data_IF_301575916903
#
_entry.id   IF_301575916903
#
_cell.length_a   1.000
_cell.length_b   1.000
_cell.length_c   1.000
_cell.angle_alpha   90.00
_cell.angle_beta   90.00
_cell.angle_gamma   90.00
#
_symmetry.space_group_name_H-M   'P 1'
#
loop_
_entity.id
_entity.type
_entity.pdbx_description
1 polymer ?
#
# COMPACT_ATOMS: atom_id res chain seq x y z
N UNK A 1 19.22 11.12 -5.28
CA UNK A 1 19.31 10.87 -6.90
C UNK A 1 18.37 10.04 -7.18
N UNK A 2 17.55 10.12 -8.21
CA UNK A 2 16.38 9.70 -9.01
C UNK A 2 16.90 8.38 -9.79
N UNK A 3 16.81 7.02 -9.90
CA UNK A 3 17.44 6.17 -10.83
C UNK A 3 16.21 6.10 -11.95
N UNK A 4 16.61 6.08 -13.23
CA UNK A 4 15.85 6.95 -14.57
C UNK A 4 15.62 4.62 -15.31
N UNK A 5 14.97 4.13 -15.43
CA UNK A 5 14.93 3.13 -16.00
C UNK A 5 14.51 3.11 -17.37
N UNK A 6 15.50 2.81 -18.60
CA UNK A 6 15.37 2.68 -19.91
C UNK A 6 15.04 1.43 -20.18
N UNK A 7 14.63 1.14 -21.68
CA UNK A 7 14.63 -0.33 -22.30
C UNK A 7 13.10 -1.08 -22.03
N UNK A 8 13.79 -2.01 -21.49
CA UNK A 8 12.25 -3.25 -20.93
C UNK A 8 11.99 -2.66 -19.69
N UNK A 9 13.20 -1.89 -18.60
CA UNK A 9 12.40 -1.62 -17.56
C UNK A 9 11.86 -0.08 -17.61
N UNK A 10 11.54 0.79 -18.75
CA UNK A 10 11.10 1.63 -18.75
C UNK A 10 9.06 1.40 -17.98
N UNK A 11 8.73 2.70 -17.25
CA UNK A 11 8.15 2.97 -16.47
C UNK A 11 6.24 2.67 -17.74
N UNK A 12 7.04 3.31 -19.12
CA UNK A 12 5.96 2.94 -19.88
C UNK A 12 5.58 1.46 -20.73
N UNK A 13 6.92 0.47 -20.84
CA UNK A 13 6.34 -0.58 -21.21
C UNK A 13 6.58 -1.59 -20.37
N UNK A 14 7.12 -2.00 -19.08
CA UNK A 14 7.84 -2.25 -18.28
C UNK A 14 6.94 -3.77 -18.12
N UNK A 15 5.81 -3.57 -17.49
CA UNK A 15 4.46 -4.82 -17.73
C UNK A 15 4.38 -5.24 -18.78
N UNK A 16 4.76 -4.61 -20.08
CA UNK A 16 4.24 -5.64 -21.18
C UNK A 16 5.78 -6.57 -21.08
N UNK A 17 6.75 -5.91 -21.65
CA UNK A 17 8.15 -6.37 -21.50
C UNK A 17 8.66 -7.45 -20.30
N UNK A 18 7.96 -6.95 -19.53
CA UNK A 18 8.33 -8.49 -17.84
C UNK A 18 7.44 -9.27 -17.97
N UNK A 19 6.19 -9.16 -18.84
CA UNK A 19 5.45 -10.26 -18.95
C UNK A 19 5.44 -11.16 -20.37
N UNK A 20 6.18 -10.73 -21.34
CA UNK A 20 7.14 -11.27 -22.41
C UNK A 20 8.41 -12.22 -22.11
N UNK A 21 9.01 -11.60 -21.71
CA UNK A 21 10.42 -12.21 -21.08
C UNK A 21 9.79 -13.29 -19.50
N UNK A 22 9.10 -13.01 -19.12
CA UNK A 22 8.82 -14.45 -18.28
C UNK A 22 7.64 -15.37 -19.01
N UNK A 23 6.98 -15.39 -20.30
CA UNK A 23 6.77 -16.13 -21.10
C UNK A 23 7.19 -16.85 -21.84
N UNK A 24 8.74 -16.41 -22.33
CA UNK A 24 9.91 -16.37 -22.96
C UNK A 24 10.60 -17.78 -22.38
N UNK A 25 10.57 -17.45 -21.20
CA UNK A 25 11.75 -18.09 -19.97
C UNK A 25 11.22 -19.41 -19.60
N UNK A 26 9.67 -19.29 -19.49
CA UNK A 26 9.08 -20.88 -19.28
C UNK A 26 8.52 -20.71 -17.70
N UNK A 27 8.49 -19.73 -17.08
CA UNK A 27 8.16 -19.58 -15.33
C UNK A 27 7.23 -19.26 -15.58
N UNK A 28 6.37 -20.85 -14.72
CA UNK A 28 4.93 -20.36 -14.19
C UNK A 28 5.23 -19.14 -13.51
N UNK A 29 3.81 -18.54 -13.93
CA UNK A 29 3.47 -16.94 -13.81
C UNK A 29 2.28 -17.62 -12.43
N UNK A 30 2.66 -17.26 -11.24
CA UNK A 30 1.47 -16.61 -10.18
C UNK A 30 1.78 -15.41 -10.58
N UNK A 31 0.30 -15.24 -10.98
CA UNK A 31 0.00 -13.42 -11.11
C UNK A 31 -0.43 -13.22 -9.37
N UNK A 32 0.44 -12.42 -9.04
CA UNK A 32 0.08 -11.91 -7.80
C UNK A 32 -0.62 -10.90 -7.63
N UNK A 33 -1.86 -10.95 -7.92
CA UNK A 33 -3.14 -9.79 -8.20
C UNK A 33 -2.83 -9.10 -6.82
N UNK A 34 -1.89 -8.38 -6.70
CA UNK A 34 -2.41 -6.96 -5.81
C UNK A 34 -3.65 -6.69 -5.52
N UNK A 35 -4.17 -7.04 -5.06
CA UNK A 35 -5.81 -6.71 -4.63
C UNK A 35 -5.36 -5.01 -4.40
N UNK A 36 -5.78 -4.44 -4.83
CA UNK A 36 -5.85 -3.12 -4.20
C UNK A 36 -6.69 -2.92 -2.53
N UNK A 37 -5.66 -3.55 -1.66
CA UNK A 37 -5.90 -3.12 -0.43
C UNK A 37 -5.72 -1.43 -0.04
N UNK A 38 -6.93 -0.88 0.62
CA UNK A 38 -6.74 0.33 1.08
C UNK A 38 -5.82 0.28 1.99
N UNK A 39 -4.96 1.60 2.56
CA UNK A 39 -4.25 1.80 3.73
C UNK A 39 -5.07 0.79 5.03
N UNK A 40 -6.52 1.02 5.37
CA UNK A 40 -6.67 0.86 6.43
C UNK A 40 -6.89 -0.47 6.88
N UNK A 41 -6.94 -1.03 5.38
CA UNK A 41 -7.24 -2.59 5.40
C UNK A 41 -5.80 -3.42 5.58
N UNK A 42 -5.12 -2.62 4.90
CA UNK A 42 -3.75 -3.01 5.21
C UNK A 42 -3.32 -3.40 5.72
N UNK A 43 -3.71 -2.57 6.77
CA UNK A 43 -2.73 -1.87 8.66
C UNK A 43 -3.51 -2.90 9.02
N UNK A 44 -5.00 -3.10 9.38
CA UNK A 44 -5.22 -4.39 9.63
C UNK A 44 -4.66 -6.03 9.26
N UNK A 45 -4.93 -6.13 8.05
CA UNK A 45 -4.38 -7.42 7.88
C UNK A 45 -2.72 -7.28 9.19
N UNK A 46 -1.79 -6.41 8.60
CA UNK A 46 -0.46 -6.84 9.01
C UNK A 46 -0.65 -6.62 11.02
N UNK A 47 -1.28 -6.27 11.35
CA UNK A 47 -1.31 -5.79 12.96
C UNK A 47 -2.80 -6.28 13.44
N UNK A 48 -3.19 -6.73 13.07
CA UNK A 48 -5.04 -7.04 13.42
C UNK A 48 -5.52 -5.86 14.25
N UNK A 49 -5.38 -4.48 13.74
CA UNK A 49 -5.04 -3.20 14.59
C UNK A 49 -6.03 -2.26 13.53
N UNK A 50 -7.38 -2.03 13.84
CA UNK A 50 -7.98 -0.73 12.84
C UNK A 50 -7.38 0.86 13.26
N UNK A 51 -6.31 1.15 12.84
CA UNK A 51 -5.62 2.02 12.85
C UNK A 51 -6.61 3.58 12.98
N UNK A 52 -8.11 3.42 12.50
CA UNK A 52 -9.05 4.04 12.75
C UNK A 52 -9.18 4.69 14.18
N UNK A 53 -9.29 3.38 15.00
CA UNK A 53 -9.56 3.24 16.48
C UNK A 53 -8.44 4.29 17.44
N UNK A 54 -9.16 5.22 17.77
CA UNK A 54 -8.09 5.36 18.89
C UNK A 54 -7.54 4.18 20.05
N UNK A 55 -6.10 4.21 19.97
CA UNK A 55 -6.06 3.33 20.86
C UNK A 55 -6.35 2.72 22.25
N UNK A 56 -6.41 4.26 22.98
CA UNK A 56 -6.78 4.64 24.48
C UNK A 56 -7.71 4.16 24.72
N UNK A 57 -8.83 5.04 23.77
CA UNK A 57 -10.75 4.81 24.61
C UNK A 57 -11.17 3.33 23.69
N UNK A 58 -10.87 3.49 22.42
CA UNK A 58 -11.47 2.42 21.07
C UNK A 58 -12.66 2.52 21.05
N UNK A 59 -13.47 3.90 21.25
CA UNK A 59 -14.51 3.93 21.22
C UNK A 59 -14.95 4.89 20.27
N UNK A 60 -13.76 5.91 19.87
CA UNK A 60 -14.13 6.75 18.66
C UNK A 60 -13.00 6.66 17.69
N UNK A 61 -13.71 6.63 16.16
CA UNK A 61 -12.90 6.94 14.94
C UNK A 61 -12.33 8.10 14.91
N UNK A 62 -11.15 8.27 14.38
CA UNK A 62 -10.33 9.12 14.28
C UNK A 62 -10.30 9.57 12.66
N UNK A 63 -10.93 11.08 12.67
CA UNK A 63 -10.83 11.31 11.07
C UNK A 63 -9.24 12.33 10.99
N UNK A 64 -8.78 11.83 9.92
CA UNK A 64 -7.51 12.49 9.45
C UNK A 64 -8.00 13.93 8.70
N UNK A 65 -7.19 14.85 9.30
CA UNK A 65 -7.64 16.12 9.04
C UNK A 65 -8.28 17.55 9.83
N UNK A 66 -8.58 16.64 10.96
CA UNK A 66 -9.37 17.71 12.39
C UNK A 66 -8.00 18.25 13.32
N UNK A 67 -7.83 19.21 13.85
CA UNK A 67 -7.08 19.46 14.49
C UNK A 67 -7.70 18.73 15.96
N UNK A 68 -6.71 18.20 16.41
CA UNK A 68 -7.49 18.07 18.06
C UNK A 68 -7.84 18.93 18.85
N UNK A 69 -9.16 19.09 19.56
CA UNK A 69 -8.91 20.34 20.96
C UNK A 69 -7.97 20.36 21.23
N UNK A 70 -7.08 21.56 22.11
CA UNK A 70 -6.43 21.66 23.28
C UNK A 70 -6.61 21.19 24.16
N UNK A 71 -6.67 19.94 24.73
CA UNK A 71 -6.78 18.90 26.34
C UNK A 71 -6.07 20.20 27.10
N UNK A 72 -7.11 21.03 27.82
CA UNK A 72 -5.95 21.52 28.55
C UNK A 72 -6.52 21.11 29.74
N UNK A 73 -5.29 20.08 30.39
CA UNK A 73 -4.90 19.36 31.77
C UNK A 73 -5.11 20.26 32.73
N UNK A 74 -5.60 20.56 33.45
CA UNK A 74 -5.44 21.18 35.11
C UNK A 74 -4.54 20.22 35.64
#
# INVERSE_FOLDING_TARGET
MKIRYYGFLANTNKRKAILLIRRLIGVVMEVIVFVKETIQEKMLRLTGRDILLCQHCKKRRMIPGRILPLLNTS
#
